data_IF_241972694807
#
_entry.id   IF_241972694807
#
_cell.length_a   1.000
_cell.length_b   1.000
_cell.length_c   1.000
_cell.angle_alpha   90.00
_cell.angle_beta   90.00
_cell.angle_gamma   90.00
#
_symmetry.space_group_name_H-M   'P 1'
#
loop_
_entity.id
_entity.type
_entity.pdbx_description
1 polymer ?
#
# COMPACT_ATOMS: atom_id res chain seq x y z
N UNK A 1 -16.62 -28.29 -48.17
CA UNK A 1 -17.33 -29.41 -48.17
C UNK A 1 -18.26 -29.32 -47.10
N UNK A 2 -19.67 -30.15 -47.00
CA UNK A 2 -20.28 -29.53 -46.23
C UNK A 2 -20.75 -30.82 -45.70
N UNK A 3 -21.04 -30.71 -44.47
CA UNK A 3 -21.25 -31.84 -43.30
C UNK A 3 -21.91 -32.81 -43.99
N UNK A 4 -23.14 -33.14 -44.44
CA UNK A 4 -24.41 -33.77 -45.52
C UNK A 4 -22.87 -34.63 -46.57
N UNK A 5 -22.41 -33.74 -47.40
CA UNK A 5 -21.29 -34.68 -47.69
C UNK A 5 -20.50 -35.13 -47.50
N UNK A 6 -19.48 -35.24 -46.10
CA UNK A 6 -19.19 -36.17 -45.32
C UNK A 6 -19.46 -37.38 -44.84
N UNK A 7 -20.86 -37.21 -44.36
CA UNK A 7 -21.69 -38.22 -43.98
C UNK A 7 -21.91 -39.36 -44.82
N UNK A 8 -22.50 -38.77 -46.17
CA UNK A 8 -22.40 -39.62 -47.29
C UNK A 8 -21.16 -40.33 -48.00
N UNK A 9 -19.91 -39.66 -47.60
CA UNK A 9 -18.33 -40.57 -47.88
C UNK A 9 -18.35 -41.58 -47.02
N UNK A 10 -18.86 -41.27 -46.15
CA UNK A 10 -18.84 -42.15 -44.75
C UNK A 10 -19.22 -43.41 -45.00
N UNK A 11 -20.59 -43.13 -44.93
CA UNK A 11 -21.92 -44.16 -44.74
C UNK A 11 -21.57 -45.21 -46.21
N UNK A 12 -20.97 -44.76 -47.85
CA UNK A 12 -20.87 -45.42 -48.49
C UNK A 12 -19.20 -45.92 -48.61
N UNK A 13 -18.89 -45.33 -47.50
CA UNK A 13 -17.21 -46.55 -47.31
C UNK A 13 -17.24 -47.35 -46.12
N UNK A 14 -18.39 -46.89 -45.22
CA UNK A 14 -18.81 -48.42 -44.62
C UNK A 14 -19.72 -49.25 -45.05
N UNK A 15 -20.51 -49.17 -46.18
CA UNK A 15 -21.21 -50.07 -46.78
C UNK A 15 -20.58 -51.25 -47.21
N UNK A 16 -19.38 -50.40 -48.01
CA UNK A 16 -18.41 -51.74 -48.72
C UNK A 16 -17.40 -52.46 -48.51
N UNK A 17 -17.15 -51.57 -46.95
CA UNK A 17 -16.35 -52.84 -45.70
C UNK A 17 -17.32 -53.37 -45.22
N UNK A 18 -18.56 -53.57 -45.15
CA UNK A 18 -19.63 -54.23 -44.44
C UNK A 18 -19.30 -55.51 -45.06
N UNK A 19 -19.08 -56.93 -44.58
CA UNK A 19 -19.37 -58.04 -45.24
C UNK A 19 -20.72 -58.31 -45.48
N UNK A 20 -21.45 -58.59 -46.88
CA UNK A 20 -22.49 -59.11 -47.50
C UNK A 20 -23.24 -60.73 -47.10
N UNK A 21 -22.33 -61.39 -46.26
CA UNK A 21 -22.73 -62.55 -46.09
C UNK A 21 -22.99 -62.50 -44.29
N UNK A 22 -23.76 -62.13 -44.08
CA UNK A 22 -23.97 -62.49 -42.39
C UNK A 22 -24.29 -63.41 -41.92
N UNK A 23 -25.02 -64.54 -42.51
CA UNK A 23 -25.39 -65.75 -42.43
C UNK A 23 -24.29 -66.57 -43.15
N UNK A 24 -22.93 -66.36 -44.08
CA UNK A 24 -22.05 -67.20 -43.97
C UNK A 24 -21.11 -66.77 -42.43
N UNK A 25 -20.78 -65.80 -41.80
CA UNK A 25 -20.17 -65.64 -40.78
C UNK A 25 -20.69 -66.47 -39.66
N UNK A 26 -22.34 -66.64 -39.30
CA UNK A 26 -23.05 -67.21 -38.69
C UNK A 26 -23.02 -68.47 -38.66
N UNK A 27 -22.81 -69.36 -39.77
CA UNK A 27 -22.33 -70.53 -40.40
C UNK A 27 -21.28 -71.14 -40.12
N UNK A 28 -20.12 -70.27 -39.72
CA UNK A 28 -18.58 -70.86 -39.08
C UNK A 28 -18.47 -70.60 -37.70
N UNK A 29 -19.74 -69.70 -36.82
CA UNK A 29 -19.56 -70.62 -35.45
C UNK A 29 -19.91 -71.37 -35.31
N UNK A 30 -18.98 -72.74 -35.15
CA UNK A 30 -19.77 -73.87 -34.38
C UNK A 30 -19.71 -73.24 -33.30
N UNK A 31 -20.94 -74.54 -32.60
CA UNK A 31 -21.40 -74.39 -31.52
C UNK A 31 -20.09 -74.97 -30.58
N UNK A 32 -19.59 -74.42 -30.03
CA UNK A 32 -18.51 -74.77 -28.85
C UNK A 32 -19.37 -75.13 -27.69
N UNK A 33 -19.22 -76.57 -27.69
CA UNK A 33 -20.06 -77.03 -26.48
C UNK A 33 -18.98 -76.77 -25.42
N UNK A 34 -19.40 -75.67 -24.44
CA UNK A 34 -18.43 -75.01 -23.46
C UNK A 34 -18.42 -75.59 -22.60
N UNK A 35 -17.13 -76.10 -21.96
CA UNK A 35 -17.16 -77.02 -20.30
C UNK A 35 -17.08 -75.43 -19.51
N UNK A 36 -17.79 -75.79 -18.83
CA UNK A 36 -18.34 -74.85 -17.65
C UNK A 36 -17.49 -75.41 -16.65
N UNK A 37 -16.01 -73.88 -16.94
CA UNK A 37 -14.99 -73.86 -16.11
C UNK A 37 -15.16 -73.28 -14.97
N UNK A 38 -15.64 -73.76 -13.81
CA UNK A 38 -16.46 -73.10 -12.43
C UNK A 38 -15.23 -71.74 -12.09
N UNK A 39 -15.67 -70.65 -12.32
CA UNK A 39 -14.61 -69.50 -12.00
C UNK A 39 -14.43 -69.44 -10.60
N UNK A 40 -13.28 -69.57 -10.15
CA UNK A 40 -13.12 -69.50 -8.83
C UNK A 40 -13.14 -68.43 -8.40
N UNK A 41 -13.78 -68.16 -7.46
CA UNK A 41 -14.48 -66.85 -6.53
C UNK A 41 -13.29 -65.61 -6.55
N UNK A 42 -13.26 -64.84 -7.46
CA UNK A 42 -11.70 -63.87 -7.36
C UNK A 42 -12.04 -62.90 -5.58
N UNK A 43 -10.98 -63.56 -5.07
CA UNK A 43 -10.65 -63.34 -3.88
C UNK A 43 -11.16 -61.53 -3.73
N UNK A 44 -12.17 -61.00 -3.27
CA UNK A 44 -12.26 -59.47 -2.65
C UNK A 44 -11.22 -58.80 -2.13
N UNK A 45 -10.32 -59.43 -1.54
CA UNK A 45 -9.47 -58.77 -0.59
C UNK A 45 -8.61 -57.61 -1.29
N UNK A 46 -8.21 -57.97 -2.71
CA UNK A 46 -7.24 -56.96 -3.56
C UNK A 46 -8.20 -55.65 -3.77
N UNK A 47 -9.58 -55.83 -3.89
CA UNK A 47 -10.70 -54.43 -4.66
C UNK A 47 -10.44 -54.23 -3.23
N UNK A 48 -10.56 -54.47 -1.88
CA UNK A 48 -11.01 -53.66 -0.84
C UNK A 48 -9.46 -53.27 -0.37
N UNK A 49 -8.64 -53.73 -0.50
CA UNK A 49 -7.25 -53.38 -0.33
C UNK A 49 -6.76 -51.64 -1.46
N UNK A 50 -7.19 -52.26 -2.57
CA UNK A 50 -7.27 -50.91 -3.45
C UNK A 50 -7.86 -49.62 -3.26
N UNK A 51 -9.26 -49.98 -2.75
CA UNK A 51 -10.09 -49.09 -2.02
C UNK A 51 -9.71 -48.27 -1.00
N UNK A 52 -9.17 -49.43 -0.15
CA UNK A 52 -8.41 -48.66 1.01
C UNK A 52 -7.21 -47.60 1.18
N UNK A 53 -6.46 -47.84 -0.31
CA UNK A 53 -5.57 -46.92 -1.02
C UNK A 53 -6.03 -45.99 -1.38
N UNK A 54 -7.04 -45.86 -1.96
CA UNK A 54 -7.24 -44.89 -2.91
C UNK A 54 -7.89 -44.09 -1.60
N UNK A 55 -8.75 -44.63 -0.72
CA UNK A 55 -9.25 -43.99 0.06
C UNK A 55 -8.17 -42.85 0.72
N UNK A 56 -6.92 -43.21 1.11
CA UNK A 56 -5.63 -43.39 1.82
C UNK A 56 -5.39 -42.32 1.32
N UNK A 57 -5.43 -42.46 -0.34
CA UNK A 57 -4.65 -41.02 -1.20
C UNK A 57 -5.48 -40.29 -1.36
N UNK A 58 -6.86 -40.46 -1.33
CA UNK A 58 -7.79 -39.22 -0.95
C UNK A 58 -8.16 -37.77 -0.22
N UNK A 59 -7.95 -39.22 1.31
CA UNK A 59 -7.66 -38.18 2.22
C UNK A 59 -6.07 -37.68 2.01
N UNK A 60 -5.32 -37.54 1.72
CA UNK A 60 -3.84 -37.01 1.59
C UNK A 60 -3.88 -36.07 0.75
N UNK A 61 -4.31 -36.40 -0.29
CA UNK A 61 -4.89 -35.39 -1.35
C UNK A 61 -5.54 -34.24 -0.64
N UNK A 62 -6.73 -34.62 -0.37
CA UNK A 62 -8.39 -33.63 0.29
C UNK A 62 -7.55 -32.91 1.72
N UNK A 63 -6.90 -33.76 2.35
CA UNK A 63 -6.54 -33.54 3.89
C UNK A 63 -5.21 -32.90 3.91
N UNK A 64 -4.46 -33.01 2.94
CA UNK A 64 -2.80 -32.55 2.58
C UNK A 64 -2.87 -30.98 1.56
N UNK A 65 -4.00 -30.84 0.74
CA UNK A 65 -3.86 -29.55 -0.18
C UNK A 65 -4.80 -28.78 0.34
N UNK A 66 -6.01 -29.20 1.43
CA UNK A 66 -6.62 -28.43 2.15
C UNK A 66 -5.85 -27.45 3.54
N UNK A 67 -4.77 -28.65 4.10
CA UNK A 67 -3.89 -27.66 5.40
C UNK A 67 -2.56 -26.98 3.99
N UNK A 68 -1.91 -26.91 3.07
CA UNK A 68 -0.90 -26.55 2.06
C UNK A 68 -1.95 -25.11 1.59
N UNK A 69 -3.36 -25.31 1.28
CA UNK A 69 -3.72 -23.87 0.89
C UNK A 69 -4.29 -22.81 2.13
N UNK A 70 -3.95 -23.33 2.88
CA UNK A 70 -4.27 -23.25 4.47
C UNK A 70 -2.96 -22.49 4.67
N UNK A 71 -1.85 -22.62 4.90
CA UNK A 71 -0.76 -21.93 4.98
C UNK A 71 -0.36 -21.38 4.00
N UNK A 72 -0.38 -21.35 2.84
CA UNK A 72 -0.67 -20.44 1.65
C UNK A 72 -1.36 -18.98 1.99
N UNK A 73 -2.47 -18.93 2.51
CA UNK A 73 -3.02 -17.94 2.83
C UNK A 73 -3.39 -17.62 4.68
N UNK A 74 -1.95 -18.41 5.24
CA UNK A 74 -1.89 -17.48 7.00
C UNK A 74 -0.94 -16.09 6.93
N UNK A 75 -1.18 -15.47 7.36
CA UNK A 75 -0.07 -14.11 7.69
C UNK A 75 0.56 -14.57 8.57
N UNK A 76 1.77 -14.36 8.11
CA UNK A 76 3.22 -14.65 8.71
C UNK A 76 3.72 -12.98 9.48
N UNK A 77 3.65 -12.35 8.58
CA UNK A 77 4.48 -10.72 8.52
C UNK A 77 3.22 -9.38 7.91
N UNK A 78 3.20 -8.58 9.03
CA UNK A 78 2.54 -7.26 9.12
C UNK A 78 3.68 -5.88 8.37
N UNK A 79 3.17 -5.62 7.27
CA UNK A 79 3.98 -4.74 7.07
C UNK A 79 2.94 -3.43 7.16
N UNK A 80 3.61 -1.99 7.65
CA UNK A 80 3.17 -1.04 7.89
C UNK A 80 3.81 0.05 7.14
N UNK A 81 3.60 0.93 6.85
CA UNK A 81 4.00 2.48 5.73
C UNK A 81 3.13 3.13 6.40
N UNK A 82 4.06 4.33 6.88
CA UNK A 82 3.53 5.49 7.78
C UNK A 82 3.96 6.95 6.95
N UNK A 83 3.60 7.70 6.80
CA UNK A 83 4.01 8.74 6.25
C UNK A 83 2.80 9.87 7.55
N UNK A 84 1.26 9.82 6.96
CA UNK A 84 0.48 10.74 7.74
C UNK A 84 -0.27 10.89 6.25
N UNK A 85 -0.54 9.77 5.52
CA UNK A 85 -1.35 8.33 5.91
C UNK A 85 -0.90 7.06 6.21
N UNK A 86 -1.29 6.23 7.12
CA UNK A 86 -1.11 5.03 7.79
C UNK A 86 -1.56 3.89 6.90
N UNK A 87 -0.84 2.87 6.30
CA UNK A 87 -1.27 1.31 5.84
C UNK A 87 -0.18 0.50 6.33
N UNK A 88 -1.33 -0.47 6.71
CA UNK A 88 -0.75 -1.77 7.14
C UNK A 88 -1.53 -2.71 5.95
N UNK A 89 -0.32 -3.66 5.20
CA UNK A 89 -0.24 -5.07 4.61
C UNK A 89 -0.07 -6.34 5.70
N UNK A 90 -1.10 -7.00 5.25
CA UNK A 90 -0.61 -8.80 6.03
C UNK A 90 -0.15 -9.11 4.81
N UNK A 91 0.96 -9.91 5.22
CA UNK A 91 1.38 -10.56 3.65
C UNK A 91 1.46 -12.41 4.61
N UNK A 92 1.77 -12.97 3.52
CA UNK A 92 1.81 -14.55 3.79
C UNK A 92 3.44 -15.23 4.14
N UNK A 93 3.61 -16.05 4.01
CA UNK A 93 5.15 -16.64 4.03
C UNK A 93 5.73 -16.95 2.63
N UNK A 94 4.81 -16.68 1.79
CA UNK A 94 5.15 -16.45 0.21
C UNK A 94 5.61 -14.54 -0.56
N UNK A 95 5.24 -13.97 1.03
CA UNK A 95 5.93 -12.49 0.59
C UNK A 95 4.43 -12.20 -0.47
N UNK A 96 3.26 -12.66 -0.08
CA UNK A 96 2.35 -12.03 -0.74
C UNK A 96 0.96 -11.16 0.01
N UNK A 97 0.47 -10.18 -0.72
CA UNK A 97 -0.53 -10.07 0.55
C UNK A 97 -1.72 -10.27 0.13
N UNK A 98 -2.20 -10.66 1.59
CA UNK A 98 -3.33 -11.15 2.10
C UNK A 98 -4.49 -10.12 1.86
N UNK A 99 -4.12 -9.06 2.71
CA UNK A 99 -5.52 -8.15 2.68
C UNK A 99 -3.99 -6.82 3.18
N UNK A 100 -4.95 -5.83 2.38
CA UNK A 100 -4.50 -4.27 2.71
C UNK A 100 -5.60 -3.37 3.25
N UNK A 101 -5.21 -2.67 4.47
CA UNK A 101 -5.95 -1.92 5.10
C UNK A 101 -5.25 -0.78 5.49
N UNK A 102 -6.47 0.55 4.96
CA UNK A 102 -6.06 2.08 5.66
C UNK A 102 -6.15 1.81 7.47
N UNK A 103 -5.31 2.63 7.65
CA UNK A 103 -5.34 3.10 9.59
C UNK A 103 -5.94 4.40 10.02
N UNK A 104 -6.45 5.39 8.93
CA UNK A 104 -6.47 6.38 9.18
C UNK A 104 -7.39 7.01 7.75
N UNK A 105 -7.91 8.05 7.72
CA UNK A 105 -8.76 8.70 6.59
C UNK A 105 -7.74 9.40 5.29
N UNK A 106 -6.95 9.53 5.79
CA UNK A 106 -6.31 9.81 4.43
C UNK A 106 -5.42 8.92 3.76
N UNK A 107 -5.49 7.80 4.07
CA UNK A 107 -4.78 6.30 4.02
C UNK A 107 -5.74 6.33 3.14
N UNK A 108 -7.46 6.15 3.78
CA UNK A 108 -8.42 5.71 2.73
C UNK A 108 -8.65 6.16 1.25
N UNK A 109 -8.09 7.50 1.21
CA UNK A 109 -7.86 8.07 -0.24
C UNK A 109 -6.66 7.56 -0.99
N UNK A 110 -5.76 7.38 -0.09
CA UNK A 110 -4.54 6.86 -1.18
C UNK A 110 -4.70 5.36 -1.93
N UNK A 111 -5.53 4.64 -1.19
CA UNK A 111 -5.97 3.48 -1.32
C UNK A 111 -6.93 3.43 -2.76
N UNK A 112 -7.79 4.56 -2.78
CA UNK A 112 -9.06 4.57 -3.62
C UNK A 112 -8.83 3.99 -4.70
N UNK A 113 -8.26 4.51 -5.60
CA UNK A 113 -7.75 3.66 -6.77
C UNK A 113 -7.18 2.24 -6.58
N UNK A 114 -7.00 1.52 -5.97
CA UNK A 114 -6.48 0.38 -5.47
C UNK A 114 -7.77 -0.23 -5.03
N UNK A 115 -9.16 0.02 -4.96
CA UNK A 115 -10.19 -0.33 -4.64
C UNK A 115 -10.09 -0.81 -3.12
N UNK A 116 -9.35 0.33 -2.59
CA UNK A 116 -9.80 0.33 -1.17
C UNK A 116 -8.14 -0.89 -0.25
N UNK A 117 -7.49 -1.20 -1.57
CA UNK A 117 -6.52 -2.35 -1.82
C UNK A 117 -6.84 -3.47 -2.02
N UNK A 118 -7.99 -3.47 -1.77
CA UNK A 118 -8.52 -5.42 -2.70
C UNK A 118 -7.78 -5.67 -4.08
N UNK A 119 -7.43 -4.73 -4.69
CA UNK A 119 -6.78 -4.81 -6.31
C UNK A 119 -5.11 -5.51 -6.09
N UNK A 120 -4.22 -4.88 -4.45
CA UNK A 120 -3.31 -5.62 -3.87
C UNK A 120 -3.52 -6.56 -3.52
N UNK A 121 -4.41 -7.80 -3.20
CA UNK A 121 -4.48 -8.88 -2.96
C UNK A 121 -3.85 -9.98 -3.43
N UNK A 122 -3.06 -10.73 -3.09
CA UNK A 122 -2.33 -11.91 -4.04
C UNK A 122 -1.18 -11.11 -4.75
N UNK A 123 -0.89 -9.99 -4.85
CA UNK A 123 0.17 -9.12 -5.29
C UNK A 123 1.51 -9.38 -4.13
N UNK A 124 2.82 -9.71 -4.83
CA UNK A 124 3.96 -9.55 -4.34
C UNK A 124 3.88 -8.26 -2.85
N UNK A 125 4.38 -8.36 -2.35
CA UNK A 125 4.47 -7.30 -1.12
C UNK A 125 5.38 -6.18 -1.69
N UNK A 126 6.78 -6.20 -2.43
CA UNK A 126 7.46 -4.85 -3.09
C UNK A 126 6.59 -4.56 -4.04
N UNK A 127 5.80 -5.26 -4.77
CA UNK A 127 4.81 -4.48 -6.04
C UNK A 127 4.07 -3.28 -5.33
N UNK A 128 3.32 -4.09 -4.15
CA UNK A 128 2.19 -3.58 -3.79
C UNK A 128 2.70 -2.28 -2.64
N UNK A 129 3.96 -2.34 -1.97
CA UNK A 129 4.31 -1.21 -2.11
C UNK A 129 4.80 -0.27 -2.94
N UNK A 130 5.60 -0.53 -4.09
CA UNK A 130 5.52 -0.04 -4.98
C UNK A 130 4.67 0.89 -5.33
N UNK A 131 3.13 0.20 -5.46
CA UNK A 131 1.92 0.75 -6.06
C UNK A 131 1.83 1.88 -4.70
N UNK A 132 1.26 1.39 -3.32
CA UNK A 132 0.95 2.47 -2.32
C UNK A 132 1.95 3.82 -2.60
N UNK A 133 3.36 3.94 -2.94
CA UNK A 133 3.93 4.90 -2.93
C UNK A 133 4.26 5.31 -4.03
N UNK A 134 3.42 5.07 -4.87
CA UNK A 134 3.19 6.10 -6.14
C UNK A 134 2.02 6.65 -6.02
N UNK A 135 0.89 5.80 -5.66
CA UNK A 135 0.26 6.74 -4.63
C UNK A 135 0.23 7.70 -3.74
N UNK A 136 1.01 7.94 -2.86
CA UNK A 136 1.71 8.69 -1.92
C UNK A 136 2.17 10.10 -2.65
N UNK A 137 3.11 9.62 -3.26
CA UNK A 137 3.61 10.44 -4.32
C UNK A 137 2.54 11.41 -5.10
N UNK A 138 1.70 10.50 -5.75
CA UNK A 138 0.36 11.56 -6.67
C UNK A 138 -0.12 12.51 -5.41
N UNK A 139 -0.49 12.05 -4.21
CA UNK A 139 -1.46 12.68 -3.63
C UNK A 139 -0.74 13.47 -2.84
N UNK A 140 0.59 14.02 -2.89
CA UNK A 140 1.07 15.09 -2.96
C UNK A 140 1.51 14.78 -0.77
N UNK A 141 1.87 13.53 -0.34
CA UNK A 141 2.34 13.09 0.78
C UNK A 141 3.73 12.63 0.80
N UNK A 142 4.50 13.29 0.12
CA UNK A 142 5.71 12.39 -0.38
C UNK A 142 6.67 13.20 -1.44
N UNK A 143 6.44 14.80 -1.34
CA UNK A 143 6.46 15.91 -2.10
C UNK A 143 7.51 17.07 -1.85
N UNK A 144 7.41 16.74 -0.86
CA UNK A 144 8.45 18.08 0.45
C UNK A 144 9.86 17.41 0.57
N UNK A 145 10.84 18.18 0.76
CA UNK A 145 12.10 17.57 1.27
C UNK A 145 11.66 16.98 2.93
N UNK A 146 11.35 17.32 3.68
CA UNK A 146 11.34 16.90 4.78
C UNK A 146 10.45 15.79 5.22
N UNK A 147 9.49 15.45 3.94
CA UNK A 147 8.58 14.16 4.23
C UNK A 147 9.71 12.84 4.51
N UNK A 148 9.24 12.38 5.76
CA UNK A 148 9.56 10.76 6.00
C UNK A 148 8.85 9.48 5.41
N UNK A 149 9.23 8.27 5.57
CA UNK A 149 8.22 7.38 5.25
C UNK A 149 8.72 6.43 6.35
N UNK A 150 8.28 5.46 6.85
CA UNK A 150 8.80 4.64 7.98
C UNK A 150 7.98 3.34 7.41
N UNK A 151 8.80 2.41 7.26
CA UNK A 151 8.36 1.09 7.14
C UNK A 151 9.02 0.17 7.71
N UNK A 152 7.93 -0.30 8.33
CA UNK A 152 8.46 -1.27 9.87
C UNK A 152 7.34 -2.87 9.21
N UNK A 153 8.56 -3.80 9.67
CA UNK A 153 7.56 -5.20 9.20
C UNK A 153 8.12 -5.78 10.55
N UNK A 154 6.65 -6.34 11.22
CA UNK A 154 6.44 -7.06 12.00
C UNK A 154 6.26 -8.68 11.68
N UNK A 155 7.56 -9.68 12.63
CA UNK A 155 7.59 -11.02 11.94
C UNK A 155 7.50 -11.76 13.43
N UNK A 156 7.28 -13.07 13.56
CA UNK A 156 7.79 -13.77 14.40
C UNK A 156 9.36 -14.72 14.03
N UNK A 157 9.52 -14.98 12.89
CA UNK A 157 10.75 -15.08 12.35
C UNK A 157 12.01 -13.76 11.76
N UNK A 158 12.51 -13.21 12.66
CA UNK A 158 13.54 -12.27 12.62
C UNK A 158 14.54 -12.01 11.67
N UNK A 159 15.02 -13.31 11.30
CA UNK A 159 15.44 -13.05 9.77
C UNK A 159 14.46 -12.95 8.34
N UNK A 160 13.20 -13.34 8.08
CA UNK A 160 12.70 -13.20 7.28
C UNK A 160 12.30 -11.49 8.01
N UNK A 161 12.10 -11.08 8.77
CA UNK A 161 11.56 -9.53 9.08
C UNK A 161 12.33 -9.23 8.16
N UNK A 162 13.81 -8.72 8.64
CA UNK A 162 15.38 -8.25 8.21
C UNK A 162 15.29 -8.59 6.44
N UNK A 163 14.93 -9.85 5.88
CA UNK A 163 14.57 -9.43 5.12
C UNK A 163 13.91 -8.89 3.73
N UNK A 164 12.65 -8.97 4.49
CA UNK A 164 11.72 -8.60 3.76
C UNK A 164 11.47 -7.09 4.01
N UNK A 165 11.85 -6.53 5.71
CA UNK A 165 12.21 -5.12 5.09
C UNK A 165 13.42 -4.26 4.46
N UNK A 166 14.65 -4.86 4.25
CA UNK A 166 15.58 -4.60 3.02
C UNK A 166 14.70 -4.78 2.26
N UNK A 167 14.30 -5.79 1.68
CA UNK A 167 13.66 -6.39 0.35
C UNK A 167 12.59 -4.81 -0.11
N UNK A 168 11.75 -4.33 0.59
CA UNK A 168 10.62 -3.04 0.87
C UNK A 168 11.62 -1.94 0.91
N UNK A 169 12.37 -1.79 1.73
CA UNK A 169 13.56 -0.32 1.76
C UNK A 169 13.63 -0.04 0.41
N UNK A 170 14.55 -1.18 -0.24
CA UNK A 170 15.15 -0.84 -1.70
C UNK A 170 13.86 -0.45 -2.92
N UNK A 171 12.76 -1.18 -2.64
CA UNK A 171 11.32 -1.12 -3.27
C UNK A 171 11.15 0.55 -3.25
N UNK A 172 10.69 0.80 -2.09
CA UNK A 172 10.40 2.40 -1.44
C UNK A 172 11.74 3.52 -2.26
N UNK A 173 12.96 3.19 -2.01
CA UNK A 173 14.15 3.90 -2.40
C UNK A 173 13.92 4.24 -4.18
N UNK A 174 13.72 3.08 -4.79
CA UNK A 174 13.24 3.03 -6.02
C UNK A 174 12.21 3.73 -7.18
N UNK A 175 11.34 3.63 -5.89
CA UNK A 175 9.93 4.07 -6.10
C UNK A 175 10.04 6.03 -6.10
N UNK A 176 10.21 6.28 -4.74
CA UNK A 176 10.47 7.72 -4.61
C UNK A 176 12.01 8.04 -5.81
N UNK A 177 12.63 7.46 -6.17
CA UNK A 177 13.71 8.17 -7.02
C UNK A 177 12.70 8.07 -8.62
N UNK A 178 12.29 7.27 -8.68
CA UNK A 178 11.26 7.70 -9.70
C UNK A 178 10.66 8.41 -10.07
N UNK A 179 9.91 8.35 -8.75
CA UNK A 179 9.02 9.94 -8.45
C UNK A 179 9.27 10.97 -8.14
N UNK A 180 10.68 11.36 -8.44
CA UNK A 180 11.71 12.68 -8.06
C UNK A 180 11.62 13.16 -6.67
N UNK A 181 10.65 12.29 -5.77
CA UNK A 181 10.57 12.53 -4.42
C UNK A 181 12.08 12.45 -3.84
N UNK A 182 11.99 13.12 -2.54
CA UNK A 182 13.65 13.29 -2.12
C UNK A 182 13.25 12.92 -0.36
N UNK A 183 11.84 12.52 -0.27
CA UNK A 183 11.55 12.05 1.16
C UNK A 183 12.44 10.82 1.70
N UNK A 184 12.83 11.02 3.13
CA UNK A 184 13.38 10.05 3.59
C UNK A 184 12.85 9.08 4.33
N UNK A 185 13.82 7.92 3.70
CA UNK A 185 13.17 6.22 4.04
C UNK A 185 13.53 5.84 5.42
N UNK A 186 12.92 5.93 6.60
CA UNK A 186 12.90 4.76 7.63
C UNK A 186 12.91 3.70 7.74
N UNK A 187 13.11 2.67 7.92
CA UNK A 187 12.72 1.23 7.88
C UNK A 187 13.31 0.48 9.26
N UNK A 188 12.30 -0.18 9.94
CA UNK A 188 12.54 -1.26 11.06
C UNK A 188 12.26 -2.03 11.03
N UNK A 189 12.46 -3.25 12.27
CA UNK A 189 11.71 -4.82 12.20
C UNK A 189 11.27 -4.04 13.14
N UNK A 190 9.95 -5.16 13.80
CA UNK A 190 9.29 -4.85 15.19
C UNK A 190 9.10 -6.34 15.70
N UNK A 191 9.30 -6.60 17.07
CA UNK A 191 8.70 -7.91 17.40
C UNK A 191 7.27 -7.69 17.64
N UNK A 192 6.61 -8.74 17.40
CA UNK A 192 5.38 -9.05 18.00
C UNK A 192 5.11 -8.88 19.74
N UNK A 193 4.18 -7.99 19.97
CA UNK A 193 3.92 -7.77 21.13
C UNK A 193 2.54 -7.41 21.14
N UNK A 194 1.61 -8.09 21.64
CA UNK A 194 0.63 -7.77 22.02
C UNK A 194 -0.40 -6.23 22.25
N UNK A 195 0.67 -6.03 23.41
CA UNK A 195 0.40 -5.14 24.03
C UNK A 195 0.74 -3.46 23.69
N UNK A 196 1.91 -3.73 22.91
CA UNK A 196 1.99 -2.64 21.50
C UNK A 196 1.20 -2.42 20.68
N UNK A 197 0.10 -4.15 19.90
CA UNK A 197 -0.75 -3.79 19.27
C UNK A 197 -1.89 -3.19 19.30
N UNK A 198 -2.34 -3.45 21.02
CA UNK A 198 -3.82 -2.75 21.63
C UNK A 198 -3.57 -1.21 21.62
N UNK A 199 -1.96 -1.03 22.30
CA UNK A 199 -1.72 0.56 22.42
C UNK A 199 -1.85 1.63 21.11
N UNK A 200 -1.55 0.91 19.76
CA UNK A 200 -1.33 1.14 18.36
C UNK A 200 -2.88 0.75 18.08
N UNK A 201 -3.80 0.27 18.04
CA UNK A 201 -5.46 0.67 17.59
C UNK A 201 -5.97 1.38 18.34
N UNK A 202 -5.51 1.49 19.66
CA UNK A 202 -6.08 2.11 20.38
C UNK A 202 -6.18 3.83 19.81
N UNK A 203 -5.52 4.13 19.03
CA UNK A 203 -4.74 5.48 18.81
C UNK A 203 -4.61 5.81 17.09
N UNK A 204 -5.35 4.93 16.78
CA UNK A 204 -5.56 4.67 14.97
C UNK A 204 -4.26 4.89 14.39
N UNK A 205 -3.32 4.10 14.63
CA UNK A 205 -1.88 4.50 14.42
C UNK A 205 -1.28 2.51 14.27
N UNK A 206 -0.07 2.56 13.35
CA UNK A 206 0.53 1.28 12.99
C UNK A 206 1.07 0.86 14.17
N UNK A 207 1.24 -0.40 14.47
CA UNK A 207 2.18 -1.14 15.14
C UNK A 207 4.16 -0.67 15.28
N UNK A 208 4.40 0.04 13.84
CA UNK A 208 5.60 0.48 13.99
C UNK A 208 5.98 1.41 14.09
N UNK A 209 4.70 2.11 13.94
CA UNK A 209 4.70 3.54 14.78
C UNK A 209 4.47 3.87 16.38
N UNK A 210 3.64 2.76 16.40
CA UNK A 210 3.83 2.31 18.15
C UNK A 210 5.26 2.15 19.06
N UNK A 211 6.02 1.55 17.94
CA UNK A 211 7.27 1.26 18.36
C UNK A 211 8.52 2.14 18.28
N UNK A 212 8.28 3.31 17.25
CA UNK A 212 8.76 4.25 17.15
C UNK A 212 9.02 5.47 18.64
N UNK A 213 7.36 5.21 19.07
CA UNK A 213 6.45 6.19 20.17
C UNK A 213 7.41 5.91 21.20
N UNK A 214 7.09 4.06 21.46
CA UNK A 214 8.33 3.67 22.31
C UNK A 214 9.43 3.54 22.43
N UNK A 215 10.56 4.29 21.55
CA UNK A 215 11.68 4.24 21.87
C UNK A 215 11.75 5.87 22.32
N UNK A 216 10.74 6.74 21.98
CA UNK A 216 10.84 8.61 22.30
C UNK A 216 10.50 8.05 23.89
N UNK A 217 9.23 7.19 24.55
CA UNK A 217 9.14 7.40 25.88
C UNK A 217 10.34 6.87 26.69
N UNK A 218 10.91 5.53 26.23
CA UNK A 218 12.30 4.62 26.58
C UNK A 218 13.61 5.92 26.96
N UNK A 219 13.61 7.44 26.28
CA UNK A 219 14.48 8.06 26.24
C UNK A 219 13.82 9.12 27.83
N UNK A 220 12.53 9.55 27.49
CA UNK A 220 11.69 10.28 28.35
C UNK A 220 10.82 9.61 29.21
N UNK A 221 10.80 9.32 30.17
CA UNK A 221 9.49 8.74 30.62
C UNK A 221 8.49 9.42 31.25
N UNK A 222 8.34 11.22 31.22
CA UNK A 222 7.38 11.74 30.81
C UNK A 222 6.74 12.25 29.82
N UNK A 223 7.01 11.84 28.61
CA UNK A 223 6.10 11.65 27.48
C UNK A 223 5.37 10.80 27.41
N UNK A 224 3.92 11.38 27.16
CA UNK A 224 2.89 9.93 26.99
C UNK A 224 2.43 9.98 25.84
N UNK A 225 1.59 8.35 25.92
CA UNK A 225 2.12 7.49 24.44
C UNK A 225 1.02 8.59 23.59
N UNK A 226 -0.33 8.69 24.26
CA UNK A 226 -1.72 9.76 23.54
C UNK A 226 -1.09 10.61 22.45
N UNK A 227 0.05 11.57 23.66
CA UNK A 227 0.57 13.25 22.55
C UNK A 227 1.75 12.66 21.51
N UNK A 228 2.31 11.40 21.32
CA UNK A 228 3.37 11.04 20.84
C UNK A 228 2.61 10.73 19.26
N UNK A 229 1.23 10.01 19.76
CA UNK A 229 0.78 9.49 18.64
C UNK A 229 0.52 9.84 17.63
N UNK A 230 -0.20 11.73 17.62
CA UNK A 230 -0.47 12.94 17.01
C UNK A 230 0.72 13.66 16.60
N UNK A 231 1.88 13.22 16.70
CA UNK A 231 3.28 13.58 15.78
C UNK A 231 3.57 13.04 14.67
N UNK A 232 4.20 13.45 13.91
CA UNK A 232 3.98 12.61 12.43
C UNK A 232 5.39 11.89 12.48
N UNK A 233 5.97 10.76 11.92
CA UNK A 233 6.84 10.23 11.37
C UNK A 233 8.17 10.42 11.92
N UNK A 234 8.16 11.74 11.14
CA UNK A 234 9.23 12.50 11.33
C UNK A 234 9.51 13.68 12.57
N UNK A 235 8.33 14.32 13.13
CA UNK A 235 8.82 14.62 14.62
C UNK A 235 8.71 13.63 15.30
N UNK A 236 8.55 11.94 15.55
CA UNK A 236 8.94 11.27 16.54
C UNK A 236 10.65 11.10 16.33
N UNK A 237 11.15 10.94 14.86
CA UNK A 237 12.40 10.77 14.60
C UNK A 237 13.63 12.07 15.06
N UNK A 238 13.10 13.14 14.99
CA UNK A 238 13.81 14.35 15.17
C UNK A 238 13.71 14.20 16.52
N UNK A 239 12.50 14.05 17.46
CA UNK A 239 12.71 14.34 18.87
C UNK A 239 13.46 12.88 19.26
N UNK A 240 13.71 11.76 18.93
CA UNK A 240 14.48 10.58 19.51
C UNK A 240 16.07 11.16 19.21
N UNK A 241 16.05 11.35 18.12
CA UNK A 241 17.61 12.13 17.53
C UNK A 241 17.78 13.09 18.30
N UNK A 242 16.85 14.40 18.77
CA UNK A 242 17.33 14.53 20.19
C UNK A 242 17.47 14.17 21.57
N UNK A 243 17.34 13.42 21.61
CA UNK A 243 17.25 12.57 23.01
C UNK A 243 15.81 12.85 23.74
N UNK A 244 14.65 13.30 23.23
CA UNK A 244 13.66 13.18 23.78
C UNK A 244 13.23 14.56 25.21
N UNK A 245 13.57 15.54 24.75
CA UNK A 245 13.92 16.65 26.08
C UNK A 245 12.30 16.92 26.57
N UNK A 246 11.87 16.94 25.39
CA UNK A 246 10.16 17.43 26.23
C UNK A 246 8.70 16.91 24.75
N UNK A 247 7.45 17.15 25.24
CA UNK A 247 6.85 17.47 24.40
C UNK A 247 6.79 18.55 23.43
N UNK A 248 6.94 17.89 22.23
CA UNK A 248 6.80 19.24 21.09
C UNK A 248 5.35 19.39 21.28
N UNK A 249 4.91 20.76 20.72
CA UNK A 249 3.84 21.03 20.19
C UNK A 249 3.08 20.87 19.41
N UNK A 250 3.98 19.97 18.30
CA UNK A 250 3.41 19.65 17.19
C UNK A 250 3.68 20.54 15.78
N UNK A 251 2.86 19.88 14.80
CA UNK A 251 3.22 20.93 13.74
C UNK A 251 2.12 21.79 13.42
N UNK A 252 0.61 21.43 13.74
CA UNK A 252 -0.26 21.95 13.84
C UNK A 252 -0.22 23.08 14.48
N UNK A 253 0.06 23.11 15.88
CA UNK A 253 -0.34 23.82 17.00
C UNK A 253 1.18 24.98 16.84
N UNK A 254 2.03 24.61 16.12
CA UNK A 254 3.00 25.61 15.05
C UNK A 254 2.73 26.59 14.36
N UNK A 255 2.07 26.05 13.16
CA UNK A 255 1.46 27.00 12.26
C UNK A 255 0.05 27.84 12.63
N UNK A 256 -0.51 27.58 13.75
CA UNK A 256 -1.56 28.17 14.58
C UNK A 256 -0.74 29.12 15.06
N UNK A 257 0.31 29.14 15.60
CA UNK A 257 1.42 30.18 16.16
C UNK A 257 1.70 31.00 15.62
N UNK A 258 1.86 30.80 14.43
CA UNK A 258 3.10 31.00 13.54
C UNK A 258 1.90 32.18 13.20
N UNK A 259 0.47 31.64 12.53
CA UNK A 259 -0.93 32.48 12.01
C UNK A 259 -1.22 33.36 12.81
N UNK A 260 -1.21 33.32 14.19
CA UNK A 260 -1.82 33.98 14.83
C UNK A 260 -0.71 35.34 15.42
N UNK A 261 0.29 35.12 14.90
CA UNK A 261 1.83 36.16 15.50
C UNK A 261 1.46 36.98 14.63
N UNK A 262 1.46 36.54 12.74
CA UNK A 262 0.96 37.10 11.81
C UNK A 262 -0.45 38.06 11.91
N UNK A 263 -1.31 38.21 13.11
CA UNK A 263 -2.33 38.28 13.25
C UNK A 263 -3.68 38.07 12.16
N UNK A 264 -3.63 36.35 11.70
CA UNK A 264 -4.39 35.81 10.60
C UNK A 264 -4.99 34.57 11.97
N UNK A 265 -5.97 33.71 11.22
CA UNK A 265 -6.20 32.58 11.21
C UNK A 265 -5.74 31.72 10.36
N UNK A 266 -5.94 30.33 10.51
CA UNK A 266 -5.34 28.99 9.48
C UNK A 266 -6.53 29.19 8.32
N UNK A 267 -7.96 29.68 8.77
CA UNK A 267 -8.15 29.96 7.43
C UNK A 267 -8.32 30.74 6.65
N UNK A 268 -7.23 32.16 7.06
CA UNK A 268 -6.58 32.82 5.68
C UNK A 268 -5.16 32.39 5.30
N UNK A 269 -5.41 31.17 5.25
CA UNK A 269 -4.14 30.41 5.04
C UNK A 269 -4.70 29.62 3.68
N UNK A 270 -3.92 29.53 2.40
CA UNK A 270 -4.06 28.86 1.52
C UNK A 270 -3.49 27.74 0.84
N UNK A 271 -2.11 27.69 1.41
CA UNK A 271 -0.99 26.60 1.43
C UNK A 271 0.02 26.73 2.23
N UNK A 272 0.25 25.68 2.78
CA UNK A 272 1.12 25.74 4.16
C UNK A 272 2.25 24.47 4.31
N UNK A 273 3.14 24.51 4.61
CA UNK A 273 4.60 23.56 4.90
C UNK A 273 5.09 23.93 6.45
N UNK A 274 5.21 23.01 7.09
CA UNK A 274 5.15 23.09 8.06
C UNK A 274 7.15 22.12 8.39
N UNK A 275 7.78 22.54 8.55
CA UNK A 275 9.15 21.13 8.80
C UNK A 275 9.50 21.03 10.31
N UNK A 276 10.06 20.25 11.13
CA UNK A 276 10.57 19.95 12.40
C UNK A 276 11.42 19.85 12.19
N UNK A 277 11.99 20.93 13.07
CA UNK A 277 13.49 20.77 13.23
C UNK A 277 14.10 20.59 14.68
N UNK A 278 13.26 19.53 15.31
CA UNK A 278 13.30 19.15 16.39
C UNK A 278 15.15 18.85 17.15
N UNK A 279 15.85 18.74 16.83
CA UNK A 279 17.36 17.73 16.11
C UNK A 279 18.45 19.62 16.72
N UNK A 280 17.82 20.57 16.04
CA UNK A 280 18.85 21.86 15.97
C UNK A 280 18.43 22.33 17.21
N UNK A 281 19.30 23.61 17.65
CA UNK A 281 19.47 24.42 18.15
C UNK A 281 18.94 25.45 18.48
N UNK A 282 18.31 26.36 18.69
CA UNK A 282 17.17 26.00 19.85
C UNK A 282 16.20 25.02 18.23
N UNK A 283 15.36 23.97 19.23
CA UNK A 283 14.50 23.28 18.42
C UNK A 283 13.39 23.76 17.84
N UNK A 284 13.23 23.94 16.38
CA UNK A 284 11.33 24.77 16.66
C UNK A 284 11.12 24.18 15.19
N UNK A 285 10.08 24.77 14.60
CA UNK A 285 9.11 24.17 13.42
C UNK A 285 9.71 25.34 12.58
N UNK A 286 10.11 25.05 11.20
CA UNK A 286 9.84 26.50 9.91
C UNK A 286 7.89 26.41 9.69
N UNK A 287 7.81 27.46 9.22
CA UNK A 287 6.48 27.00 8.97
C UNK A 287 6.37 28.28 7.98
N UNK A 288 6.14 27.71 6.65
CA UNK A 288 6.07 28.77 5.56
C UNK A 288 4.76 28.48 4.97
N UNK A 289 3.63 29.87 4.53
CA UNK A 289 2.19 30.10 4.39
C UNK A 289 2.01 30.81 3.32
N UNK A 290 1.03 30.15 2.14
CA UNK A 290 0.93 31.86 1.68
C UNK A 290 -0.60 32.14 1.93
N UNK A 291 -0.71 33.65 1.84
CA UNK A 291 -1.74 34.33 2.12
C UNK A 291 -1.92 35.00 0.87
N UNK A 292 -3.78 35.20 0.69
CA UNK A 292 -4.26 35.68 -0.51
C UNK A 292 -3.61 37.18 -0.18
N UNK A 293 -3.58 38.04 -1.54
CA UNK A 293 -2.34 39.46 -1.51
C UNK A 293 -1.48 39.64 -0.54
N UNK A 294 -0.79 38.50 0.29
CA UNK A 294 -0.14 39.03 1.20
C UNK A 294 1.50 38.10 0.75
N UNK A 295 1.66 37.43 -0.04
CA UNK A 295 2.08 36.46 -0.82
C UNK A 295 2.45 35.77 0.32
N UNK A 296 4.04 34.82 0.25
CA UNK A 296 4.54 34.09 1.10
C UNK A 296 4.69 34.42 2.37
N UNK A 297 4.72 33.99 3.68
CA UNK A 297 5.42 34.32 4.98
C UNK A 297 5.70 33.19 5.38
N UNK A 298 7.32 33.43 6.39
CA UNK A 298 7.87 32.22 6.78
C UNK A 298 8.51 32.90 8.58
N UNK A 299 8.17 31.79 9.26
CA UNK A 299 7.89 31.79 10.37
C UNK A 299 9.41 30.61 11.28
N UNK A 300 10.44 30.85 12.05
CA UNK A 300 10.42 29.77 13.57
C UNK A 300 9.70 30.16 15.06
N UNK A 301 9.00 28.92 15.21
CA UNK A 301 8.24 28.58 15.90
C UNK A 301 9.25 27.52 16.99
N UNK A 302 9.37 27.83 18.31
CA UNK A 302 10.60 27.17 18.98
C UNK A 302 9.56 25.99 19.68
N UNK A 303 9.68 24.97 20.05
CA UNK A 303 9.57 23.23 19.46
C UNK A 303 8.45 22.92 20.52
N UNK A 304 8.78 23.32 21.72
CA UNK A 304 8.39 23.29 23.14
C UNK A 304 7.04 24.47 23.71
N UNK A 305 7.39 25.56 23.17
CA UNK A 305 6.84 26.57 23.84
C UNK A 305 5.63 27.44 22.91
N UNK A 306 5.90 27.22 21.75
CA UNK A 306 5.36 27.68 20.83
C UNK A 306 5.44 29.34 20.18
N UNK A 307 6.79 29.71 21.11
CA UNK A 307 6.63 31.09 21.04
C UNK A 307 7.59 30.99 19.55
N UNK A 308 7.26 32.68 18.71
CA UNK A 308 8.05 32.62 17.36
C UNK A 308 9.04 33.96 17.49
N UNK A 309 10.51 32.86 17.19
CA UNK A 309 11.59 32.92 17.30
C UNK A 309 11.75 34.01 16.34
N UNK A 310 11.72 34.06 15.16
CA UNK A 310 12.17 34.39 14.00
C UNK A 310 11.13 34.41 13.08
N UNK A 311 10.41 35.81 12.33
CA UNK A 311 9.35 35.90 11.12
C UNK A 311 10.03 36.76 10.22
N UNK A 312 9.86 36.44 8.72
CA UNK A 312 9.94 37.61 8.11
C UNK A 312 8.36 37.85 7.08
N UNK A 313 7.97 38.53 7.12
CA UNK A 313 6.68 38.49 5.86
C UNK A 313 7.66 38.96 4.70
N UNK A 314 8.15 37.79 3.77
CA UNK A 314 8.31 38.12 2.75
C UNK A 314 7.37 38.74 1.41
N UNK A 315 7.12 40.14 2.08
CA UNK A 315 6.12 41.06 1.73
C UNK A 315 6.71 41.36 0.24
N UNK A 316 7.09 40.66 -0.40
CA UNK A 316 6.90 41.43 -2.12
C UNK A 316 5.43 41.92 -2.31
N UNK A 317 5.56 43.31 -2.60
CA UNK A 317 3.94 44.05 -2.53
C UNK A 317 4.31 43.04 -4.18
N UNK A 318 3.24 42.39 -3.95
CA UNK A 318 2.58 41.98 -5.11
C UNK A 318 1.96 43.57 -6.02
N UNK A 319 2.93 44.11 -6.38
CA UNK A 319 2.58 44.70 -7.70
C UNK A 319 2.48 44.11 -8.92
N UNK A 320 1.19 43.87 -9.55
CA UNK A 320 1.17 43.21 -10.15
C UNK A 320 2.00 43.75 -11.85
N UNK A 321 3.08 43.21 -11.58
CA UNK A 321 3.79 43.00 -12.98
C UNK A 321 3.79 41.98 -13.57
N UNK A 322 2.14 42.88 -14.27
CA UNK A 322 1.47 42.06 -15.81
C UNK A 322 2.77 42.28 -16.84
N UNK A 323 3.66 40.99 -17.09
CA UNK A 323 4.56 41.27 -17.74
C UNK A 323 3.56 40.97 -19.22
N UNK A 324 4.03 41.79 -20.36
CA UNK A 324 2.63 42.03 -21.53
C UNK A 324 2.65 40.61 -22.27
N UNK A 325 1.85 39.58 -21.56
CA UNK A 325 1.36 38.13 -22.21
C UNK A 325 1.05 37.49 -20.86
N UNK A 326 0.77 37.61 -19.60
CA UNK A 326 0.19 37.01 -18.48
C UNK A 326 -0.97 36.87 -18.24
N UNK A 327 -1.65 36.04 -18.84
CA UNK A 327 -2.84 36.25 -19.04
C UNK A 327 -3.45 35.87 -17.09
N UNK A 328 -2.77 35.57 -16.52
CA UNK A 328 -3.41 35.21 -14.76
C UNK A 328 -3.93 33.75 -15.03
N UNK A 329 -3.56 33.38 -13.54
CA UNK A 329 -4.18 31.92 -13.39
C UNK A 329 -5.48 31.75 -13.60
N UNK A 330 -6.32 32.29 -13.18
CA UNK A 330 -8.03 32.19 -13.47
C UNK A 330 -8.13 32.24 -14.75
N UNK A 331 -7.67 33.21 -15.44
CA UNK A 331 -7.85 32.71 -17.24
C UNK A 331 -7.17 31.92 -17.76
N UNK A 332 -6.31 31.42 -17.37
CA UNK A 332 -5.56 30.00 -17.64
C UNK A 332 -6.12 29.11 -17.56
N UNK A 333 -6.80 29.01 -16.00
CA UNK A 333 -7.99 27.99 -15.62
C UNK A 333 -8.91 27.84 -16.37
N UNK A 334 -9.60 28.69 -16.82
CA UNK A 334 -10.90 29.01 -17.35
C UNK A 334 -10.56 28.42 -19.15
N UNK A 335 -9.10 28.97 -19.62
CA UNK A 335 -8.48 28.58 -21.38
C UNK A 335 -8.43 26.99 -20.94
N UNK A 336 -7.99 26.15 -20.03
CA UNK A 336 -7.81 25.34 -20.03
C UNK A 336 -9.18 23.74 -19.34
N UNK A 337 -10.12 24.55 -18.73
CA UNK A 337 -11.15 24.35 -18.88
C UNK A 337 -11.74 24.17 -20.32
N UNK A 338 -11.99 24.95 -20.97
CA UNK A 338 -12.43 25.47 -22.55
C UNK A 338 -11.77 24.83 -23.50
N UNK A 339 -9.98 24.29 -23.27
CA UNK A 339 -9.48 23.22 -24.37
C UNK A 339 -10.11 21.84 -23.79
N UNK A 340 -10.24 20.80 -22.94
CA UNK A 340 -10.99 20.37 -22.51
C UNK A 340 -12.31 19.80 -22.75
N UNK A 341 -13.05 21.01 -22.91
CA UNK A 341 -14.37 21.11 -23.38
C UNK A 341 -15.11 20.53 -21.74
N UNK A 342 -14.29 20.52 -20.63
CA UNK A 342 -15.39 21.09 -19.54
C UNK A 342 -15.33 21.87 -18.72
N UNK A 343 -17.45 21.74 -18.11
CA UNK A 343 -17.89 23.23 -17.90
C UNK A 343 -17.49 23.44 -16.29
N UNK A 344 -17.02 22.87 -15.70
CA UNK A 344 -15.94 22.40 -14.14
C UNK A 344 -14.79 21.10 -13.93
N UNK A 345 -14.25 21.87 -13.43
CA UNK A 345 -13.28 21.05 -12.84
C UNK A 345 -12.65 21.49 -11.33
N UNK A 346 -11.89 20.40 -10.48
CA UNK A 346 -11.07 20.89 -9.58
C UNK A 346 -9.58 20.72 -9.83
N UNK A 347 -9.20 21.80 -10.05
CA UNK A 347 -7.61 21.73 -10.54
C UNK A 347 -7.38 21.10 -8.70
N UNK A 348 -6.31 20.43 -9.11
CA UNK A 348 -5.40 19.53 -7.76
C UNK A 348 -4.20 20.35 -7.54
N UNK A 349 -3.87 20.91 -8.77
CA UNK A 349 -2.16 22.09 -8.13
C UNK A 349 -2.46 22.77 -9.37
N UNK A 350 -2.33 23.98 -9.65
CA UNK A 350 -1.83 24.94 -10.50
C UNK A 350 -0.81 25.98 -9.99
N UNK A 351 0.28 26.07 -10.44
CA UNK A 351 1.24 26.45 -10.32
C UNK A 351 1.75 27.63 -11.14
N UNK A 352 2.15 28.85 -11.00
CA UNK A 352 3.06 29.62 -12.30
C UNK A 352 4.32 29.49 -12.39
N UNK A 353 4.81 29.61 -13.39
CA UNK A 353 6.49 29.25 -13.36
C UNK A 353 6.31 30.41 -14.45
N UNK A 354 7.69 31.17 -13.76
CA UNK A 354 8.00 31.98 -14.69
C UNK A 354 10.09 31.79 -14.76
N UNK A 355 9.88 31.09 -17.04
CA UNK A 355 10.91 30.73 -17.05
C UNK A 355 11.60 32.77 -17.02
N UNK A 356 12.55 32.64 -17.07
CA UNK A 356 13.56 34.30 -17.25
C UNK A 356 13.78 33.60 -18.52
N UNK A 357 13.30 34.12 -19.56
CA UNK A 357 13.66 33.55 -21.53
C UNK A 357 14.36 35.18 -21.73
#
# INVERSE_FOLDING_TARGET
MTNDQMERRLSAALDKTAPDDVDGVLSRCTERKGTVVPMKKKNNRMKKWMQAVAACLAVLLLGGGGLLVQQAHAVTSVVSLDVNPSIELRVNSREKVVSCQALNQEAQAVLEDMDGGRDLKGVKADVAVNAIVGSLVRCGYLDSLSSAILISVEDKDQARAQRLQQELTGAVDGALAAGDSRAAVLSQTVQQDKELEKQAKANNISTGKAALIRQAMALNGSLTFEGLAQLSVEELRDLIEAGAPGMPIGMQAALEAAAQYAGLTTADITDADVDPELDETPAHYEVEFQVPGKGELEYKVEAYTGQVLTGQANVQPSTPVNPSGDIGMEAAKSAALKHTGLSTAVFTKAERDYDDG
#
